data_IF_968196480863
#
_entry.id   IF_968196480863
#
_cell.length_a   1.000
_cell.length_b   1.000
_cell.length_c   1.000
_cell.angle_alpha   90.00
_cell.angle_beta   90.00
_cell.angle_gamma   90.00
#
_symmetry.space_group_name_H-M   'P 1'
#
loop_
_entity.id
_entity.type
_entity.pdbx_description
1 polymer ?
#
# COMPACT_ATOMS: atom_id res chain seq x y z
N UNK A 1 18.68 9.30 1.10
CA UNK A 1 18.05 10.80 -0.10
C UNK A 1 17.83 9.38 -1.43
N UNK A 2 16.26 8.83 -0.71
CA UNK A 2 16.11 8.28 -1.73
C UNK A 2 15.16 9.06 -2.66
N UNK A 3 15.37 8.58 -4.27
CA UNK A 3 15.04 9.60 -5.31
C UNK A 3 13.22 9.36 -5.70
N UNK A 4 12.99 10.39 -4.87
CA UNK A 4 11.48 10.98 -5.48
C UNK A 4 10.99 11.50 -6.76
N UNK A 5 11.78 11.45 -7.67
CA UNK A 5 12.04 11.91 -8.64
C UNK A 5 11.16 10.74 -9.69
N UNK A 6 11.57 9.48 -9.89
CA UNK A 6 10.63 8.42 -10.35
C UNK A 6 9.52 8.61 -10.14
N UNK A 7 8.75 8.63 -9.36
CA UNK A 7 7.42 8.63 -9.04
C UNK A 7 6.77 9.93 -9.25
N UNK A 8 7.41 10.99 -8.96
CA UNK A 8 7.02 12.26 -9.83
C UNK A 8 6.75 12.18 -11.51
N UNK A 9 7.58 11.41 -12.02
CA UNK A 9 7.28 10.85 -13.34
C UNK A 9 5.61 10.84 -13.64
N UNK A 10 5.41 9.64 -12.91
CA UNK A 10 3.89 9.05 -13.05
C UNK A 10 2.57 10.71 -12.81
N UNK A 11 3.04 11.51 -12.40
CA UNK A 11 2.20 12.60 -12.31
C UNK A 11 2.34 13.46 -13.53
N UNK A 12 2.98 13.05 -14.59
CA UNK A 12 2.93 13.91 -15.88
C UNK A 12 2.76 13.24 -17.04
N UNK A 13 1.46 13.64 -17.72
CA UNK A 13 0.70 13.85 -19.03
C UNK A 13 0.36 12.36 -19.92
N UNK A 14 -0.35 11.60 -18.92
CA UNK A 14 -1.12 10.84 -19.96
C UNK A 14 -2.14 10.43 -19.46
N UNK A 15 -3.68 11.39 -19.85
CA UNK A 15 -4.36 10.48 -20.17
C UNK A 15 -5.77 10.14 -18.85
N UNK A 16 -5.56 11.39 -17.81
CA UNK A 16 -6.47 10.89 -16.83
C UNK A 16 -7.60 11.92 -17.61
N UNK A 17 -8.83 11.52 -17.49
CA UNK A 17 -9.96 11.61 -18.01
C UNK A 17 -10.30 13.09 -16.75
N UNK A 18 -11.19 13.91 -17.50
CA UNK A 18 -11.78 14.88 -16.80
C UNK A 18 -12.56 14.58 -15.26
N UNK A 19 -12.62 13.96 -15.32
CA UNK A 19 -13.27 13.34 -13.63
C UNK A 19 -12.01 12.52 -12.48
N UNK A 20 -11.08 12.39 -13.26
CA UNK A 20 -9.16 11.86 -12.32
C UNK A 20 -8.77 13.18 -11.79
N UNK A 21 -9.00 14.29 -12.76
CA UNK A 21 -8.75 15.61 -12.14
C UNK A 21 -9.36 16.18 -11.60
N UNK A 22 -10.68 15.90 -11.30
CA UNK A 22 -11.46 16.69 -10.17
C UNK A 22 -11.64 15.65 -9.04
N UNK A 23 -11.12 14.25 -8.69
CA UNK A 23 -11.16 13.52 -7.61
C UNK A 23 -9.58 13.49 -7.42
N UNK A 24 -8.42 13.98 -8.25
CA UNK A 24 -7.14 14.40 -7.36
C UNK A 24 -7.11 15.77 -6.93
N UNK A 25 -8.32 16.56 -7.32
CA UNK A 25 -7.75 18.24 -6.75
C UNK A 25 -8.76 18.03 -5.66
N UNK A 26 -9.80 17.09 -5.18
CA UNK A 26 -11.03 16.32 -4.39
C UNK A 26 -9.90 15.98 -3.29
N UNK A 27 -9.13 15.32 -3.45
CA UNK A 27 -8.18 13.87 -2.29
C UNK A 27 -7.13 15.18 -1.84
N UNK A 28 -6.58 16.14 -2.73
CA UNK A 28 -5.63 16.63 -2.08
C UNK A 28 -6.03 17.99 -1.19
N UNK A 29 -7.38 18.70 -1.88
CA UNK A 29 -8.55 19.58 -0.47
C UNK A 29 -8.68 19.16 0.11
N UNK A 30 -8.93 18.12 0.07
CA UNK A 30 -10.07 17.05 1.40
C UNK A 30 -8.96 17.13 2.39
N UNK A 31 -9.68 17.06 3.62
CA UNK A 31 -9.09 16.77 5.41
C UNK A 31 -9.21 15.28 5.49
N UNK A 32 -9.50 14.69 4.25
CA UNK A 32 -10.19 13.16 4.18
C UNK A 32 -8.98 12.12 4.75
N UNK A 33 -7.65 12.40 4.29
CA UNK A 33 -6.51 11.70 4.89
C UNK A 33 -5.66 12.51 5.78
N UNK A 34 -5.92 13.72 5.42
CA UNK A 34 -5.28 14.82 6.46
C UNK A 34 -3.58 14.56 6.40
N UNK A 35 -3.63 14.76 4.92
CA UNK A 35 -2.10 14.67 4.33
C UNK A 35 -1.80 15.67 3.99
N UNK A 36 -0.06 16.26 3.79
CA UNK A 36 0.23 17.21 3.15
C UNK A 36 0.39 16.85 1.86
N UNK A 37 0.24 18.13 1.14
CA UNK A 37 0.40 17.61 -0.46
C UNK A 37 1.10 17.14 -1.25
N UNK A 38 2.86 16.80 -0.61
CA UNK A 38 3.84 16.16 -1.21
C UNK A 38 4.00 14.45 -1.13
N UNK A 39 2.77 13.78 -0.48
CA UNK A 39 2.76 12.84 0.11
C UNK A 39 1.39 11.98 -0.87
N UNK A 40 0.91 12.63 -1.56
CA UNK A 40 0.06 11.78 -2.26
C UNK A 40 0.34 11.99 -4.00
N UNK A 41 0.49 10.31 -5.10
CA UNK A 41 0.63 10.65 -6.53
C UNK A 41 -0.57 9.57 -7.00
N UNK A 42 -0.76 9.85 -7.95
CA UNK A 42 -1.87 9.31 -8.87
C UNK A 42 -1.01 8.42 -9.76
N UNK A 43 -2.22 7.09 -10.08
CA UNK A 43 -1.65 6.22 -10.70
C UNK A 43 -2.65 5.34 -11.58
N UNK A 44 -2.79 4.98 -12.67
CA UNK A 44 -4.39 4.32 -13.63
C UNK A 44 -5.06 2.99 -13.06
N UNK A 45 -3.84 2.41 -11.66
CA UNK A 45 -4.33 1.29 -10.63
C UNK A 45 -3.69 0.99 -10.09
N UNK A 46 -4.38 0.52 -9.19
CA UNK A 46 -3.46 0.05 -8.01
C UNK A 46 -1.76 -0.93 -8.41
N UNK A 47 -2.55 -2.01 -9.51
CA UNK A 47 -1.21 -2.01 -10.05
C UNK A 47 0.60 -2.02 -10.62
N UNK A 48 -0.17 -0.41 -10.66
CA UNK A 48 0.36 0.04 -11.91
C UNK A 48 1.31 1.15 -10.43
N UNK A 49 0.39 1.53 -9.32
CA UNK A 49 1.31 2.05 -8.55
C UNK A 49 2.22 1.08 -7.97
N UNK A 50 1.77 0.22 -7.53
CA UNK A 50 2.63 -0.58 -6.71
C UNK A 50 4.10 -0.96 -7.21
N UNK A 51 4.05 -1.28 -8.68
CA UNK A 51 4.65 -2.00 -9.55
C UNK A 51 6.26 -0.88 -9.66
N UNK A 52 5.58 0.70 -9.79
CA UNK A 52 6.35 1.83 -9.92
C UNK A 52 6.78 1.96 -8.64
N UNK A 53 6.75 1.78 -7.15
CA UNK A 53 7.16 1.75 -5.82
C UNK A 53 8.26 0.44 -5.99
N UNK A 54 7.84 -0.51 -6.22
CA UNK A 54 8.91 -1.26 -5.94
C UNK A 54 9.58 -1.66 -7.15
N UNK A 55 9.79 -0.85 -8.28
CA UNK A 55 11.00 -0.90 -8.53
C UNK A 55 12.33 -0.14 -8.70
N UNK A 56 11.10 1.17 -7.55
CA UNK A 56 12.71 1.91 -7.26
C UNK A 56 13.37 1.16 -5.66
N UNK A 57 13.02 0.15 -5.48
CA UNK A 57 13.72 -0.45 -4.13
C UNK A 57 14.60 -1.01 -4.74
N UNK A 58 15.85 -1.12 -4.18
CA UNK A 58 17.06 -1.84 -4.47
C UNK A 58 17.79 -2.66 -3.43
N UNK A 59 18.45 -3.59 -4.32
CA UNK A 59 19.14 -4.64 -4.04
C UNK A 59 18.12 -5.92 -3.68
N UNK A 60 18.02 -6.86 -2.58
CA UNK A 60 17.26 -8.16 -2.44
C UNK A 60 16.56 -8.16 -0.94
N UNK A 61 15.95 -6.90 -0.54
CA UNK A 61 15.10 -7.25 0.35
C UNK A 61 14.21 -8.50 0.80
N UNK A 62 13.68 -8.62 1.69
CA UNK A 62 12.87 -9.50 2.71
C UNK A 62 11.62 -9.10 2.56
N UNK A 63 10.75 -10.05 1.60
CA UNK A 63 9.27 -9.59 1.63
C UNK A 63 8.06 -10.23 2.48
N UNK A 64 7.68 -10.16 3.85
CA UNK A 64 6.11 -11.02 3.72
C UNK A 64 5.07 -10.67 3.21
N UNK A 65 4.60 -11.68 2.35
CA UNK A 65 3.17 -11.39 1.93
C UNK A 65 1.80 -12.70 1.79
N UNK A 66 1.09 -12.50 2.04
CA UNK A 66 0.30 -13.50 2.34
C UNK A 66 -0.20 -14.48 0.93
N UNK A 67 -0.23 -15.55 1.53
CA UNK A 67 -0.80 -16.64 0.42
C UNK A 67 -1.98 -16.22 0.19
N UNK A 68 -2.76 -16.61 -1.15
CA UNK A 68 -4.17 -15.78 -1.93
C UNK A 68 -4.29 -13.94 -1.26
N UNK A 69 -3.23 -13.63 -1.36
CA UNK A 69 -3.47 -12.42 -1.04
C UNK A 69 -3.62 -11.60 -2.63
N UNK A 70 -3.97 -10.25 -2.52
CA UNK A 70 -4.53 -10.06 -4.58
C UNK A 70 -2.99 -10.31 -4.77
N UNK A 71 -3.31 -10.80 -6.23
CA UNK A 71 -1.61 -11.37 -6.91
C UNK A 71 -1.18 -10.36 -7.30
N UNK A 72 -1.68 -8.85 -7.37
CA UNK A 72 -0.90 -7.77 -8.18
C UNK A 72 0.27 -7.86 -7.22
N UNK A 73 0.33 -8.27 -5.76
CA UNK A 73 1.56 -7.77 -4.95
C UNK A 73 2.32 -8.94 -4.99
N UNK A 74 2.43 -10.21 -4.80
CA UNK A 74 2.81 -11.40 -4.97
C UNK A 74 3.87 -11.39 -6.79
N UNK A 75 2.75 -10.99 -7.33
CA UNK A 75 3.76 -10.99 -8.93
C UNK A 75 4.38 -9.66 -9.59
N UNK A 76 4.42 -8.62 -8.21
CA UNK A 76 5.11 -7.21 -8.79
C UNK A 76 6.17 -7.55 -8.07
N UNK A 77 6.29 -8.37 -6.89
CA UNK A 77 7.47 -8.48 -6.38
C UNK A 77 8.03 -9.51 -7.02
N UNK A 78 7.84 -10.97 -7.16
CA UNK A 78 8.39 -11.90 -7.58
C UNK A 78 9.19 -11.39 -9.51
N UNK A 79 8.45 -10.51 -10.01
CA UNK A 79 9.45 -9.59 -11.09
C UNK A 79 10.86 -9.00 -11.04
N UNK A 80 10.76 -8.12 -9.37
CA UNK A 80 11.49 -7.55 -9.13
C UNK A 80 13.00 -8.90 -8.32
N UNK A 81 12.69 -9.86 -8.83
CA UNK A 81 13.52 -11.16 -8.06
C UNK A 81 13.36 -10.69 -6.66
N UNK A 82 12.87 -10.19 -5.52
CA UNK A 82 13.06 -9.80 -4.00
C UNK A 82 12.68 -11.76 -3.47
N UNK A 83 13.20 -11.44 -2.21
CA UNK A 83 12.89 -12.49 -1.67
C UNK A 83 12.09 -12.69 -0.43
N UNK A 84 10.88 -13.81 -0.76
CA UNK A 84 9.37 -13.74 -0.61
C UNK A 84 9.13 -14.63 0.50
N UNK A 85 8.59 -14.54 1.60
CA UNK A 85 8.15 -15.22 2.73
C UNK A 85 6.76 -15.17 2.76
N UNK A 86 6.16 -16.12 2.32
CA UNK A 86 4.53 -16.53 2.45
C UNK A 86 3.79 -16.76 3.59
N UNK A 87 2.82 -16.17 4.48
CA UNK A 87 2.01 -16.57 5.58
C UNK A 87 0.64 -17.36 5.15
N UNK A 88 0.64 -17.86 5.74
CA UNK A 88 -0.63 -18.31 5.80
C UNK A 88 -2.02 -16.97 5.65
N UNK A 89 -2.83 -17.17 5.06
CA UNK A 89 -4.47 -16.41 4.92
C UNK A 89 -5.34 -16.76 5.54
N UNK A 90 -5.55 -17.05 7.10
CA UNK A 90 -6.33 -17.68 7.49
C UNK A 90 -6.76 -17.59 8.95
N UNK A 91 -7.56 -17.61 9.88
CA UNK A 91 -8.44 -17.00 10.86
C UNK A 91 -6.76 -16.51 11.89
N UNK A 92 -5.69 -17.19 12.01
CA UNK A 92 -4.78 -16.73 12.40
C UNK A 92 -3.67 -16.17 11.92
N UNK A 93 -3.95 -14.82 11.33
CA UNK A 93 -3.13 -14.06 10.03
C UNK A 93 -2.21 -13.65 10.72
N UNK A 94 -2.56 -12.94 11.71
CA UNK A 94 -2.06 -11.59 12.73
C UNK A 94 -0.60 -12.25 13.44
N UNK A 95 -1.00 -13.56 14.36
CA UNK A 95 -0.41 -14.61 14.84
C UNK A 95 0.80 -15.13 13.75
N UNK A 96 0.39 -15.66 12.45
CA UNK A 96 1.19 -15.67 11.23
C UNK A 96 2.68 -14.93 11.00
N UNK A 97 1.72 -13.76 10.72
CA UNK A 97 2.70 -12.20 10.34
C UNK A 97 3.39 -12.15 11.44
N UNK A 98 3.19 -12.41 12.98
CA UNK A 98 3.82 -11.58 13.57
C UNK A 98 5.22 -12.96 14.12
N UNK A 99 4.57 -14.37 14.14
CA UNK A 99 6.20 -15.61 13.87
C UNK A 99 6.79 -15.40 12.81
N UNK A 100 6.11 -14.98 11.41
CA UNK A 100 7.16 -14.83 10.70
C UNK A 100 8.37 -13.58 10.10
N UNK A 101 7.66 -12.42 11.32
CA UNK A 101 8.63 -11.75 11.55
C UNK A 101 9.68 -11.92 11.97
N UNK A 102 9.54 -12.61 12.94
CA UNK A 102 10.38 -12.66 14.60
C UNK A 102 11.73 -13.87 13.47
N UNK A 103 10.58 -14.57 13.02
CA UNK A 103 11.68 -16.10 12.31
C UNK A 103 12.57 -15.40 11.54
N UNK A 104 12.37 -14.69 10.10
CA UNK A 104 12.97 -13.83 9.03
C UNK A 104 13.33 -12.60 9.23
N UNK A 105 13.26 -12.08 10.10
CA UNK A 105 13.53 -10.60 10.31
C UNK A 105 13.10 -10.15 8.57
N UNK A 106 12.19 -9.57 8.62
CA UNK A 106 11.80 -8.92 7.06
C UNK A 106 12.10 -7.57 6.65
N UNK A 107 12.69 -6.86 5.77
CA UNK A 107 12.32 -5.15 5.13
C UNK A 107 11.22 -5.27 4.94
N UNK A 108 10.72 -5.66 4.59
CA UNK A 108 8.73 -5.23 4.17
C UNK A 108 7.87 -6.40 4.54
N UNK A 109 6.78 -5.78 4.77
CA UNK A 109 5.22 -6.44 5.05
C UNK A 109 4.17 -5.81 3.74
N UNK A 110 4.18 -6.58 2.75
CA UNK A 110 2.89 -6.09 1.88
C UNK A 110 1.65 -6.79 1.48
N UNK A 111 0.60 -6.42 2.08
CA UNK A 111 -0.40 -7.12 2.32
C UNK A 111 -1.74 -6.18 1.86
N UNK A 112 -2.84 -6.94 1.70
CA UNK A 112 -4.39 -6.15 1.55
C UNK A 112 -4.89 -6.36 2.74
N UNK A 113 -5.38 -4.79 3.42
CA UNK A 113 -5.58 -4.09 4.87
C UNK A 113 -6.86 -5.32 5.00
N UNK A 114 -7.70 -5.53 3.76
CA UNK A 114 -9.17 -6.13 4.08
C UNK A 114 -9.08 -7.56 2.53
N UNK A 115 -8.52 -8.36 2.99
CA UNK A 115 -8.60 -9.54 2.18
C UNK A 115 -9.41 -9.43 1.05
N UNK A 116 -9.54 -9.83 -0.55
CA UNK A 116 -10.22 -9.96 -1.09
C UNK A 116 -11.20 -10.98 -1.33
N UNK A 117 -10.59 -12.37 -0.87
CA UNK A 117 -11.47 -13.01 -0.83
C UNK A 117 -12.94 -13.56 0.15
N UNK A 118 -12.38 -12.95 1.22
CA UNK A 118 -13.13 -12.95 2.88
C UNK A 118 -13.89 -12.02 3.46
N UNK A 119 -12.93 -11.21 3.04
CA UNK A 119 -13.15 -9.83 3.54
C UNK A 119 -12.78 -9.82 5.21
N UNK A 120 -11.95 -10.62 5.23
CA UNK A 120 -10.83 -10.72 6.79
C UNK A 120 -10.12 -9.24 6.96
N UNK A 121 -10.66 -8.46 7.75
CA UNK A 121 -9.67 -7.39 8.09
C UNK A 121 -8.70 -7.24 8.98
N UNK A 122 -7.29 -6.77 8.59
CA UNK A 122 -6.59 -6.99 9.92
C UNK A 122 -6.58 -5.67 11.07
N UNK A 123 -6.54 -6.26 11.80
CA UNK A 123 -6.54 -5.04 13.14
C UNK A 123 -5.58 -3.55 12.63
N UNK A 124 -5.82 -3.13 12.97
CA UNK A 124 -5.12 -1.77 12.53
C UNK A 124 -4.00 -1.30 14.52
N UNK A 125 -4.82 -2.19 15.21
CA UNK A 125 -3.84 -1.40 16.36
C UNK A 125 -3.05 -2.99 16.55
N UNK A 126 -3.34 -4.14 15.73
CA UNK A 126 -1.81 -5.04 15.62
C UNK A 126 -0.66 -4.54 14.63
N UNK A 127 -1.12 -3.57 13.55
CA UNK A 127 -0.50 -2.81 12.80
C UNK A 127 0.63 -1.98 13.54
N UNK A 128 -0.24 -1.75 14.53
CA UNK A 128 0.47 -0.31 15.04
C UNK A 128 1.49 -0.92 15.86
N UNK A 129 1.01 -2.45 16.79
CA UNK A 129 2.12 -2.52 17.63
C UNK A 129 3.61 -3.30 16.89
N UNK A 130 3.48 -4.00 16.04
CA UNK A 130 4.30 -4.32 15.11
C UNK A 130 5.26 -3.14 14.48
N UNK A 131 4.52 -1.85 14.07
CA UNK A 131 5.54 -0.73 14.33
C UNK A 131 6.09 -0.14 14.75
N UNK A 132 5.46 -0.23 16.60
CA UNK A 132 5.84 -0.05 17.54
C UNK A 132 7.39 -1.03 17.91
N UNK A 133 7.05 -2.02 18.05
CA UNK A 133 8.16 -2.84 18.17
C UNK A 133 9.10 -3.68 17.01
N UNK A 134 8.90 -3.21 16.17
CA UNK A 134 10.16 -3.52 15.02
C UNK A 134 9.94 -2.24 13.55
N UNK A 135 11.09 -1.17 14.30
CA UNK A 135 10.90 0.22 13.99
C UNK A 135 11.38 -0.07 12.23
N UNK A 136 11.77 -0.96 12.04
CA UNK A 136 12.71 -0.78 10.53
C UNK A 136 12.22 -1.81 9.61
N UNK A 137 10.79 -2.29 10.03
CA UNK A 137 9.76 -3.33 9.44
C UNK A 137 8.46 -1.80 8.39
N UNK A 138 8.92 -1.65 7.24
CA UNK A 138 7.86 -1.11 6.29
C UNK A 138 6.54 -1.33 5.94
N UNK A 139 5.39 -1.06 6.17
CA UNK A 139 4.57 -1.89 5.98
C UNK A 139 4.00 -0.90 4.86
N UNK A 140 3.57 -2.03 3.87
CA UNK A 140 3.60 -1.37 2.52
C UNK A 140 1.55 -2.06 2.13
N UNK A 141 0.92 -1.13 2.32
CA UNK A 141 -0.46 -1.88 2.19
C UNK A 141 -1.44 -1.48 0.98
N UNK A 142 -1.98 -2.53 0.69
CA UNK A 142 -3.50 -2.56 -0.44
C UNK A 142 -4.34 -1.95 0.11
N UNK A 143 -4.91 -0.53 0.09
CA UNK A 143 -6.09 0.11 0.43
C UNK A 143 -7.45 -0.32 -0.37
N UNK A 144 -7.15 -0.90 -1.22
CA UNK A 144 -8.35 -0.72 -2.41
C UNK A 144 -10.24 -1.46 -2.08
N UNK A 145 -10.13 -2.59 -0.86
CA UNK A 145 -10.87 -2.84 -0.13
C UNK A 145 -11.23 -1.96 0.71
N UNK A 146 -10.29 -1.09 1.53
CA UNK A 146 -10.40 -0.61 2.48
C UNK A 146 -10.93 1.19 2.52
N UNK A 147 -10.36 1.99 1.62
CA UNK A 147 -10.40 3.41 1.54
C UNK A 147 -11.59 3.70 1.15
N UNK A 148 -12.49 4.45 1.56
CA UNK A 148 -13.92 4.70 1.21
C UNK A 148 -14.93 4.09 2.37
N UNK A 149 -14.78 3.02 2.71
CA UNK A 149 -15.61 2.40 3.99
C UNK A 149 -15.59 3.01 5.25
N UNK A 150 -14.81 4.00 5.47
CA UNK A 150 -14.45 4.35 7.24
C UNK A 150 -13.97 5.92 7.32
N UNK A 151 -13.62 6.82 8.22
CA UNK A 151 -12.78 8.14 8.24
C UNK A 151 -11.15 7.15 8.53
N UNK A 152 -10.54 7.72 7.78
CA UNK A 152 -9.23 7.14 8.13
C UNK A 152 -8.38 8.25 7.98
N UNK A 153 -7.22 8.25 8.95
CA UNK A 153 -6.22 8.89 9.03
C UNK A 153 -4.95 8.45 8.59
N UNK A 154 -4.39 9.30 7.36
CA UNK A 154 -3.42 8.09 7.10
C UNK A 154 -1.64 8.49 8.27
N UNK A 155 -1.73 9.83 8.59
CA UNK A 155 -0.52 9.87 9.17
C UNK A 155 -0.73 9.60 10.89
N UNK A 156 -1.61 8.83 11.26
CA UNK A 156 -1.76 8.34 12.21
C UNK A 156 -2.11 6.87 12.45
N UNK A 157 -1.64 6.49 10.72
CA UNK A 157 -1.84 5.01 10.56
C UNK A 157 -0.52 4.20 10.88
N UNK A 158 -0.38 2.50 10.61
CA UNK A 158 0.76 2.00 11.10
C UNK A 158 1.52 1.79 9.39
N UNK A 159 1.10 2.47 8.48
CA UNK A 159 1.65 2.06 6.90
C UNK A 159 2.25 3.21 6.44
N UNK A 160 3.51 3.17 6.27
CA UNK A 160 4.44 3.87 5.60
C UNK A 160 3.91 3.97 3.99
N UNK A 161 3.32 2.77 3.20
CA UNK A 161 3.06 3.47 2.10
C UNK A 161 1.16 2.68 2.02
N UNK A 162 0.08 3.25 1.77
CA UNK A 162 -1.19 3.15 1.56
C UNK A 162 -0.99 3.20 -0.19
N UNK A 163 -1.56 2.56 -0.98
CA UNK A 163 -1.47 2.45 -2.73
C UNK A 163 -3.63 1.89 -2.74
N UNK A 164 -4.21 2.85 -3.06
CA UNK A 164 -5.82 1.80 -3.79
C UNK A 164 -6.23 2.39 -4.62
N UNK A 165 -7.05 1.54 -5.43
CA UNK A 165 -7.54 1.77 -6.74
C UNK A 165 -8.93 2.27 -6.34
N UNK A 166 -9.76 3.42 -6.90
CA UNK A 166 -10.48 4.37 -6.79
C UNK A 166 -11.95 3.89 -6.96
N UNK A 167 -12.18 2.74 -8.06
CA UNK A 167 -12.86 2.35 -8.59
C UNK A 167 -14.16 1.27 -7.77
N UNK A 168 -13.69 1.17 -6.38
CA UNK A 168 -14.46 0.27 -5.45
C UNK A 168 -15.18 1.44 -4.37
N UNK A 169 -14.77 1.40 -2.87
CA UNK A 169 -15.54 2.32 -2.21
C UNK A 169 -15.30 3.75 -1.77
N UNK A 170 -14.35 3.97 -2.66
CA UNK A 170 -14.25 5.46 -3.38
C UNK A 170 -14.99 5.64 -4.19
N UNK A 171 -15.80 4.74 -4.71
CA UNK A 171 -16.58 5.19 -6.28
C UNK A 171 -16.24 6.24 -7.31
N UNK A 172 -14.94 6.20 -7.35
CA UNK A 172 -14.35 7.48 -8.14
C UNK A 172 -14.11 6.82 -10.09
N UNK A 173 -14.42 5.70 -10.46
CA UNK A 173 -14.55 5.22 -11.71
C UNK A 173 -12.86 4.64 -11.89
N UNK A 174 -12.88 3.84 -13.05
CA UNK A 174 -11.65 2.87 -13.33
C UNK A 174 -10.61 3.96 -14.28
N UNK A 175 -9.46 3.54 -13.86
CA UNK A 175 -8.49 4.03 -14.88
C UNK A 175 -7.91 5.20 -13.56
N UNK A 176 -8.32 5.23 -12.18
CA UNK A 176 -8.05 5.92 -11.09
C UNK A 176 -7.52 5.53 -10.01
N UNK A 177 -6.19 5.45 -9.85
CA UNK A 177 -5.59 5.15 -8.15
C UNK A 177 -4.91 5.95 -7.60
N UNK A 178 -4.48 6.07 -6.19
CA UNK A 178 -3.54 6.80 -5.75
C UNK A 178 -2.40 5.85 -4.60
N UNK A 179 -1.43 6.72 -4.39
CA UNK A 179 -0.46 6.18 -3.37
C UNK A 179 -0.35 7.50 -2.33
N UNK A 180 -0.28 6.57 -1.32
CA UNK A 180 0.13 7.64 -0.15
C UNK A 180 1.35 7.07 0.68
N UNK A 181 2.26 8.16 0.71
CA UNK A 181 3.18 7.82 1.39
C UNK A 181 4.08 8.53 2.47
N UNK A 182 4.60 8.27 3.38
CA UNK A 182 5.01 8.69 4.92
C UNK A 182 6.44 9.34 4.52
N UNK A 183 6.35 10.60 4.71
CA UNK A 183 8.33 10.95 4.72
C UNK A 183 9.29 10.55 5.26
N UNK A 184 8.83 9.64 5.81
CA UNK A 184 10.35 8.86 6.42
C UNK A 184 10.77 7.72 5.38
N UNK A 185 9.62 7.36 4.27
CA UNK A 185 10.28 6.14 3.54
C UNK A 185 11.18 6.06 2.42
#
# INVERSE_FOLDING_TARGET
GGNSRGLLALSSRQGMHRFGWMFAYGLRRSDFFKLKKTDVFFTNSFTQGFQSLVNEINGKPKFIVLEDDYPSISDSLKKNNFDLIYVKNDSNIEDNIKNAIIKFNPDFLAISVVQWIDGILIDNNFLKSLKLEYKNLTIIADGTQFCGTCNFNFENSPFDVLISSGYKWMLAGYGIAFVLIKNNF
#
